data_IF_794464702033
#
_entry.id   IF_794464702033
#
_cell.length_a   1.000
_cell.length_b   1.000
_cell.length_c   1.000
_cell.angle_alpha   90.00
_cell.angle_beta   90.00
_cell.angle_gamma   90.00
#
_symmetry.space_group_name_H-M   'P 1'
#
loop_
_entity.id
_entity.type
_entity.pdbx_description
1 polymer ?
#
# COMPACT_ATOMS: atom_id res chain seq x y z
N UNK A 1 4.66 20.60 -3.87
CA UNK A 1 4.71 19.63 -2.58
C UNK A 1 5.27 20.02 -1.06
N UNK A 2 4.40 20.03 0.08
CA UNK A 2 5.07 19.67 0.92
C UNK A 2 5.08 18.41 1.69
N UNK A 3 6.86 17.91 1.97
CA UNK A 3 7.27 16.96 2.75
C UNK A 3 7.31 17.32 4.14
N UNK A 4 7.00 15.91 4.66
CA UNK A 4 7.20 16.55 6.17
C UNK A 4 7.53 15.15 6.39
N UNK A 5 7.88 14.87 7.94
CA UNK A 5 7.89 13.73 9.03
C UNK A 5 9.83 13.88 9.32
N UNK A 6 9.58 12.65 10.19
CA UNK A 6 11.18 12.25 11.15
C UNK A 6 12.54 12.03 9.69
N UNK A 7 12.03 11.31 8.70
CA UNK A 7 12.79 11.02 7.86
C UNK A 7 12.12 10.38 6.60
N UNK A 8 12.80 11.93 5.67
CA UNK A 8 11.97 11.91 4.27
C UNK A 8 13.26 10.93 3.55
N UNK A 9 12.50 10.16 2.73
CA UNK A 9 13.64 9.30 1.49
C UNK A 9 14.07 9.96 0.34
N UNK A 10 15.69 9.78 0.32
CA UNK A 10 16.25 10.53 -0.71
C UNK A 10 15.47 10.18 -2.35
N UNK A 11 14.82 8.75 -2.35
CA UNK A 11 14.05 8.26 -3.69
C UNK A 11 12.63 8.76 -3.05
N UNK A 12 12.46 9.90 -3.65
CA UNK A 12 10.69 10.68 -3.80
C UNK A 12 9.84 9.76 -3.90
N UNK A 13 8.77 9.96 -3.87
CA UNK A 13 7.32 9.38 -4.12
C UNK A 13 6.77 9.81 -6.12
N UNK A 14 7.83 10.73 -6.37
CA UNK A 14 8.56 10.77 -8.07
C UNK A 14 8.65 9.94 -8.22
N UNK A 15 9.88 8.85 -7.48
CA UNK A 15 10.44 7.76 -8.35
C UNK A 15 9.34 6.69 -8.23
N UNK A 16 8.44 6.50 -7.65
CA UNK A 16 6.98 5.68 -7.59
C UNK A 16 5.60 6.02 -8.56
N UNK A 17 6.01 7.18 -9.42
CA UNK A 17 5.76 7.85 -10.81
C UNK A 17 4.54 8.94 -9.78
N UNK A 18 4.42 8.69 -8.99
CA UNK A 18 3.48 10.10 -8.42
C UNK A 18 3.74 11.83 -9.04
N UNK A 19 2.81 12.40 -8.86
CA UNK A 19 2.99 13.77 -9.07
C UNK A 19 1.52 14.58 -9.17
N UNK A 20 2.19 15.68 -8.97
CA UNK A 20 0.81 16.87 -8.31
C UNK A 20 0.49 16.61 -6.78
N UNK A 21 1.13 15.59 -5.75
CA UNK A 21 0.25 15.77 -4.59
C UNK A 21 0.67 16.90 -3.52
N UNK A 22 -0.65 16.98 -2.99
CA UNK A 22 -0.72 18.16 -2.51
C UNK A 22 0.31 18.26 -1.04
N UNK A 23 0.67 16.74 -0.08
CA UNK A 23 1.58 16.91 0.88
C UNK A 23 2.27 15.27 0.89
N UNK A 24 3.30 15.15 1.24
CA UNK A 24 3.77 13.89 1.88
C UNK A 24 4.24 13.62 3.02
N UNK A 25 3.67 12.72 3.85
CA UNK A 25 4.08 12.24 5.50
C UNK A 25 5.08 11.42 5.79
N UNK A 26 6.08 11.70 6.02
CA UNK A 26 7.28 10.10 5.43
C UNK A 26 7.88 9.73 6.92
N UNK A 27 7.23 8.40 7.17
CA UNK A 27 7.71 7.64 8.39
C UNK A 27 7.15 8.37 9.78
N UNK A 28 6.15 8.70 9.58
CA UNK A 28 5.59 9.46 10.85
C UNK A 28 5.55 8.63 11.82
N UNK A 29 5.73 8.62 13.08
CA UNK A 29 5.50 7.71 14.22
C UNK A 29 3.97 7.60 14.58
N UNK A 30 3.92 6.68 15.74
CA UNK A 30 2.61 6.21 16.20
C UNK A 30 1.94 7.58 16.60
N UNK A 31 2.13 8.59 17.50
CA UNK A 31 1.77 10.10 18.01
C UNK A 31 1.33 10.67 16.86
N UNK A 32 2.31 11.27 15.34
CA UNK A 32 1.50 11.99 14.58
C UNK A 32 0.62 11.21 13.69
N UNK A 33 0.04 10.28 13.45
CA UNK A 33 -0.59 9.08 12.88
C UNK A 33 -2.15 9.36 13.51
N UNK A 34 -1.89 9.16 15.17
CA UNK A 34 -2.92 9.19 15.80
C UNK A 34 -3.58 10.61 15.53
N UNK A 35 -2.51 11.66 15.56
CA UNK A 35 -3.22 12.66 15.82
C UNK A 35 -3.99 13.39 14.06
N UNK A 36 -3.17 12.93 13.01
CA UNK A 36 -3.34 12.75 11.65
C UNK A 36 -4.93 12.04 11.55
N UNK A 37 -4.94 10.46 11.96
CA UNK A 37 -6.23 9.89 11.89
C UNK A 37 -7.07 10.65 12.94
N UNK A 38 -7.61 11.51 13.86
CA UNK A 38 -8.22 12.00 14.92
C UNK A 38 -8.93 13.51 13.76
N UNK A 39 -7.49 14.37 13.28
CA UNK A 39 -8.16 15.31 13.00
C UNK A 39 -8.56 15.23 11.27
N UNK A 40 -8.74 14.00 10.65
CA UNK A 40 -9.12 14.01 9.46
C UNK A 40 -9.98 13.10 9.58
N UNK A 41 -10.38 12.83 10.55
CA UNK A 41 -11.95 12.33 10.91
C UNK A 41 -12.16 10.62 10.85
N UNK A 42 -10.80 10.31 10.90
CA UNK A 42 -11.05 8.72 10.26
C UNK A 42 -10.86 7.59 11.14
N UNK A 43 -11.05 7.99 12.47
CA UNK A 43 -11.40 7.33 13.58
C UNK A 43 -11.38 7.95 15.19
N UNK A 44 -11.19 7.35 16.24
CA UNK A 44 -11.85 7.98 17.26
C UNK A 44 -10.71 7.51 18.67
N UNK A 45 -10.85 8.17 19.13
CA UNK A 45 -10.11 7.30 20.56
C UNK A 45 -11.03 6.43 21.80
N UNK A 46 -10.62 5.62 21.97
CA UNK A 46 -11.20 4.77 23.03
C UNK A 46 -11.00 5.14 24.34
N UNK A 47 -12.30 4.29 25.42
CA UNK A 47 -11.31 4.37 26.85
C UNK A 47 -9.97 3.69 26.87
N UNK A 48 -9.16 4.69 27.86
CA UNK A 48 -7.46 3.49 27.43
C UNK A 48 -6.75 3.83 26.44
N UNK A 49 -7.32 4.49 25.68
CA UNK A 49 -6.04 5.20 24.23
C UNK A 49 -6.10 4.48 22.54
N UNK A 50 -6.86 3.75 22.82
CA UNK A 50 -6.51 2.79 21.55
C UNK A 50 -7.47 3.54 20.23
N UNK A 51 -6.71 3.57 19.05
CA UNK A 51 -8.10 4.44 18.28
C UNK A 51 -8.59 3.24 17.52
N UNK A 52 -9.86 3.64 17.32
CA UNK A 52 -10.86 3.15 16.96
C UNK A 52 -11.37 3.19 15.53
N UNK A 53 -11.33 2.48 14.76
CA UNK A 53 -11.27 2.73 13.08
C UNK A 53 -12.80 2.16 12.68
N UNK A 54 -13.42 2.40 11.24
CA UNK A 54 -13.77 1.88 11.02
C UNK A 54 -14.27 1.51 9.27
N UNK A 55 -13.77 0.10 9.10
CA UNK A 55 -13.37 0.05 7.82
C UNK A 55 -14.78 -0.09 6.83
N UNK A 56 -15.56 0.37 6.90
CA UNK A 56 -16.68 0.66 6.04
C UNK A 56 -17.75 -0.85 5.48
N UNK A 57 -17.38 -1.20 4.64
CA UNK A 57 -18.25 -2.07 3.81
C UNK A 57 -17.57 -3.56 4.12
N UNK A 58 -16.44 -3.59 4.00
CA UNK A 58 -15.43 -4.47 3.99
C UNK A 58 -14.69 -4.67 5.44
N UNK A 59 -15.64 -6.16 6.24
CA UNK A 59 -14.61 -6.21 7.33
C UNK A 59 -14.11 -6.81 7.39
N UNK A 60 -13.23 -8.06 6.33
CA UNK A 60 -12.35 -8.83 6.33
C UNK A 60 -12.07 -8.87 4.98
N UNK A 61 -11.26 -9.58 4.06
CA UNK A 61 -10.51 -9.67 3.11
C UNK A 61 -11.73 -9.85 1.60
N UNK A 62 -11.12 -9.40 0.89
CA UNK A 62 -12.38 -9.33 -0.72
C UNK A 62 -10.75 -9.83 -1.69
N UNK A 63 -11.38 -11.57 -1.35
CA UNK A 63 -9.92 -12.62 -1.55
C UNK A 63 -10.47 -12.90 -3.37
N UNK A 64 -12.08 -12.70 -3.39
CA UNK A 64 -11.97 -12.53 -5.05
C UNK A 64 -11.56 -11.47 -5.94
N UNK A 65 -11.47 -10.44 -5.39
CA UNK A 65 -10.92 -9.11 -6.18
C UNK A 65 -9.69 -9.07 -5.87
N UNK A 66 -8.82 -9.74 -5.60
CA UNK A 66 -7.31 -10.07 -5.58
C UNK A 66 -6.92 -10.76 -7.15
N UNK A 67 -5.97 -9.59 -7.96
CA UNK A 67 -5.45 -10.22 -9.21
C UNK A 67 -3.93 -10.31 -9.37
N UNK A 68 -3.56 -11.52 -9.67
CA UNK A 68 -2.08 -11.37 -10.18
C UNK A 68 -1.65 -11.26 -11.55
N UNK A 69 -0.97 -10.32 -11.87
CA UNK A 69 -0.50 -9.68 -13.53
C UNK A 69 0.21 -11.43 -13.66
N UNK A 70 -0.66 -11.71 -14.75
CA UNK A 70 -0.02 -13.24 -15.99
C UNK A 70 0.74 -12.25 -16.51
N UNK A 71 2.34 -12.62 -16.81
CA UNK A 71 3.34 -12.38 -17.41
C UNK A 71 4.18 -13.34 -17.61
N UNK A 72 5.19 -13.43 -18.45
CA UNK A 72 6.51 -14.69 -18.74
C UNK A 72 6.82 -15.08 -17.38
N UNK A 73 7.10 -14.08 -16.14
CA UNK A 73 7.79 -14.76 -15.35
C UNK A 73 6.68 -15.12 -14.19
N UNK A 74 5.24 -15.05 -14.01
CA UNK A 74 4.19 -16.07 -13.44
C UNK A 74 3.79 -16.66 -13.70
N UNK A 75 3.37 -17.04 -15.20
CA UNK A 75 2.65 -17.86 -15.91
C UNK A 75 3.20 -19.42 -15.63
N UNK A 76 3.84 -19.75 -14.83
CA UNK A 76 4.49 -20.89 -14.58
C UNK A 76 4.67 -21.36 -13.45
N UNK A 77 4.98 -20.21 -12.57
CA UNK A 77 5.32 -20.06 -11.11
C UNK A 77 3.96 -20.01 -10.35
N UNK A 78 3.28 -19.18 -10.60
CA UNK A 78 2.15 -18.82 -10.29
C UNK A 78 0.46 -19.89 -10.00
N UNK A 79 0.11 -20.40 -8.89
CA UNK A 79 -0.73 -21.42 -8.86
C UNK A 79 -2.52 -20.91 -9.00
N UNK A 80 -2.95 -21.14 -10.34
CA UNK A 80 -3.65 -20.20 -11.22
C UNK A 80 -4.66 -20.65 -10.87
N UNK A 81 -5.07 -21.98 -10.31
CA UNK A 81 -6.31 -22.72 -9.82
C UNK A 81 -6.80 -22.03 -8.58
N UNK A 82 -6.24 -21.20 -8.02
CA UNK A 82 -6.81 -20.13 -6.33
C UNK A 82 -6.21 -19.17 -6.74
N UNK A 83 -5.77 -18.63 -7.98
CA UNK A 83 -5.65 -16.86 -8.08
C UNK A 83 -6.18 -16.87 -9.74
N UNK A 84 -6.49 -15.46 -9.48
CA UNK A 84 -7.41 -14.88 -10.22
C UNK A 84 -6.00 -13.96 -11.35
N UNK A 85 -6.09 -14.01 -12.66
CA UNK A 85 -5.28 -12.99 -13.43
C UNK A 85 -5.42 -12.06 -14.34
N UNK A 86 -4.54 -10.94 -14.44
CA UNK A 86 -4.96 -9.75 -14.75
C UNK A 86 -3.51 -9.82 -16.16
N UNK A 87 -4.08 -8.66 -17.28
CA UNK A 87 -3.06 -8.97 -17.72
C UNK A 87 -1.97 -7.45 -17.47
N UNK A 88 -1.08 -7.47 -18.05
CA UNK A 88 -0.25 -6.35 -18.02
C UNK A 88 -0.27 -4.90 -18.61
N UNK A 89 -1.45 -4.86 -19.44
CA UNK A 89 -1.30 -3.84 -19.83
C UNK A 89 -3.00 -3.33 -19.11
N UNK A 90 -3.68 -4.28 -18.42
CA UNK A 90 -4.82 -3.73 -17.73
C UNK A 90 -4.14 -3.16 -16.33
N UNK A 91 -3.11 -3.84 -15.51
CA UNK A 91 -2.49 -3.53 -14.58
C UNK A 91 -1.55 -2.09 -15.33
N UNK A 92 -1.40 -1.56 -16.06
CA UNK A 92 -0.30 -0.36 -15.93
C UNK A 92 -1.43 0.95 -16.52
N UNK A 93 -2.41 0.41 -16.80
CA UNK A 93 -3.62 1.36 -16.56
C UNK A 93 -4.34 1.95 -15.62
N UNK A 94 -4.61 0.69 -14.69
CA UNK A 94 -4.85 0.86 -13.63
C UNK A 94 -3.88 1.70 -12.27
N UNK A 95 -2.52 1.08 -12.72
CA UNK A 95 -1.42 1.86 -11.81
C UNK A 95 -1.17 3.53 -12.85
N UNK A 96 -1.68 3.91 -13.43
CA UNK A 96 -1.55 5.34 -14.08
C UNK A 96 -2.74 5.90 -13.65
N UNK A 97 -4.13 4.84 -13.79
CA UNK A 97 -5.15 5.76 -13.14
C UNK A 97 -5.28 6.12 -11.74
N UNK A 98 -4.58 5.59 -10.59
CA UNK A 98 -4.22 5.48 -9.07
C UNK A 98 -3.28 6.51 -9.05
N UNK A 99 -2.53 6.23 -9.65
CA UNK A 99 -1.75 8.16 -9.72
C UNK A 99 -1.97 9.27 -9.92
N UNK A 100 -2.65 9.05 -10.98
CA UNK A 100 -3.78 10.43 -11.48
C UNK A 100 -5.05 10.64 -10.20
N UNK A 101 -4.87 9.35 -9.69
CA UNK A 101 -6.52 10.41 -8.36
C UNK A 101 -5.72 10.15 -7.38
N UNK A 102 -4.32 10.01 -7.26
CA UNK A 102 -3.62 10.89 -6.15
C UNK A 102 -3.48 12.02 -6.44
N UNK A 103 -3.21 12.51 -7.31
CA UNK A 103 -2.75 13.89 -7.91
C UNK A 103 -3.93 15.10 -6.89
N UNK A 104 -2.91 16.07 -6.26
CA UNK A 104 -3.89 16.91 -5.38
C UNK A 104 -4.26 16.27 -3.75
N UNK A 105 -3.93 14.64 -3.38
CA UNK A 105 -3.91 14.49 -2.14
C UNK A 105 -3.16 14.32 -1.16
N UNK A 106 -2.70 14.15 -0.09
CA UNK A 106 -1.83 14.06 1.00
C UNK A 106 -1.46 12.22 1.07
N UNK A 107 -0.60 11.99 1.16
CA UNK A 107 -0.37 11.04 1.53
C UNK A 107 0.70 10.42 3.20
N UNK A 108 0.70 9.35 3.00
CA UNK A 108 1.61 9.21 4.21
C UNK A 108 2.53 7.78 3.93
N UNK A 109 3.39 7.95 3.84
CA UNK A 109 4.67 7.10 3.38
C UNK A 109 5.32 6.49 4.19
N UNK A 110 5.23 5.09 4.68
CA UNK A 110 6.34 4.03 5.67
C UNK A 110 6.81 3.58 4.76
N UNK A 111 8.26 3.34 5.13
CA UNK A 111 9.52 2.54 4.92
C UNK A 111 9.89 1.35 6.03
N UNK A 112 9.62 0.38 5.86
CA UNK A 112 9.48 -0.43 6.84
C UNK A 112 10.38 -2.10 5.87
N UNK A 113 10.58 -2.94 6.98
CA UNK A 113 10.44 -4.30 6.55
C UNK A 113 9.87 -5.40 6.68
N UNK A 114 9.57 -6.45 5.59
CA UNK A 114 9.14 -7.53 6.08
C UNK A 114 9.89 -8.94 6.37
N UNK A 115 9.95 -9.03 7.17
CA UNK A 115 11.09 -10.55 7.84
C UNK A 115 12.13 -9.60 8.52
N UNK A 116 12.17 -10.56 9.67
CA UNK A 116 13.29 -10.41 10.35
C UNK A 116 14.83 -10.36 10.81
N UNK A 117 15.23 -11.24 9.39
CA UNK A 117 16.80 -11.75 9.09
C UNK A 117 16.99 -10.63 8.14
N UNK A 118 17.92 -10.09 8.10
CA UNK A 118 18.54 -8.76 7.44
C UNK A 118 19.18 -9.43 6.11
N UNK A 119 18.45 -10.98 6.13
CA UNK A 119 19.72 -11.11 4.25
C UNK A 119 18.38 -11.62 3.67
N UNK A 120 17.16 -12.07 4.51
CA UNK A 120 15.93 -12.36 4.04
C UNK A 120 14.91 -11.68 4.42
N UNK A 121 15.06 -10.06 4.43
CA UNK A 121 14.14 -9.18 4.94
C UNK A 121 14.07 -8.80 3.74
N UNK A 122 12.80 -7.96 3.19
CA UNK A 122 11.98 -7.12 2.13
C UNK A 122 11.91 -5.78 2.41
N UNK A 123 13.02 -5.00 1.61
CA UNK A 123 12.65 -3.72 1.85
C UNK A 123 11.25 -3.00 1.10
N UNK A 124 10.40 -2.59 1.77
CA UNK A 124 8.78 -2.35 1.49
C UNK A 124 8.38 -0.83 1.81
N UNK A 125 8.63 -0.21 0.66
CA UNK A 125 7.71 1.03 0.73
C UNK A 125 6.33 1.35 0.14
N UNK A 126 5.35 1.89 1.37
CA UNK A 126 4.11 1.38 1.83
C UNK A 126 3.31 2.97 1.39
N UNK A 127 2.28 3.56 0.28
CA UNK A 127 2.09 4.98 0.72
C UNK A 127 0.22 4.41 0.73
N UNK A 128 -0.18 5.54 1.37
CA UNK A 128 -1.11 5.17 2.09
C UNK A 128 -2.52 6.58 1.88
N UNK A 129 -3.30 6.70 1.84
CA UNK A 129 -4.21 7.54 2.02
C UNK A 129 -4.75 8.17 3.26
N UNK A 130 -4.57 6.84 3.89
CA UNK A 130 -5.30 7.13 5.14
C UNK A 130 -4.34 7.13 6.54
N UNK A 131 -4.21 7.68 7.54
CA UNK A 131 -3.16 8.00 8.41
C UNK A 131 -3.01 6.79 9.33
N UNK A 132 -4.32 6.45 9.92
CA UNK A 132 -4.44 4.76 10.11
C UNK A 132 -4.15 3.94 9.70
N UNK A 133 -4.52 3.80 8.33
CA UNK A 133 -3.41 2.24 7.42
C UNK A 133 -2.09 2.78 7.54
N UNK A 134 -1.53 4.05 7.46
CA UNK A 134 0.17 3.76 7.43
C UNK A 134 0.14 2.95 9.24
N UNK A 135 -0.47 3.72 10.36
CA UNK A 135 -0.20 3.03 11.45
C UNK A 135 -0.53 1.86 11.90
N UNK A 136 -1.71 1.26 11.08
CA UNK A 136 -1.85 -0.37 10.90
C UNK A 136 -0.44 -1.20 10.64
N UNK A 137 -0.05 -0.77 9.12
CA UNK A 137 0.97 -1.18 8.89
C UNK A 137 2.25 -1.33 9.51
N UNK A 138 2.67 0.25 10.18
CA UNK A 138 3.76 0.16 11.36
C UNK A 138 3.78 -0.75 12.39
N UNK A 139 2.76 -1.12 12.89
CA UNK A 139 2.40 -2.37 13.86
C UNK A 139 2.92 -3.10 13.68
N UNK A 140 2.88 -3.63 12.59
CA UNK A 140 2.99 -5.22 11.95
C UNK A 140 4.05 -5.80 11.44
N UNK A 141 5.43 -4.01 10.46
CA UNK A 141 6.34 -4.14 9.95
C UNK A 141 7.38 -4.05 10.69
N UNK A 142 8.58 -4.32 10.35
CA UNK A 142 9.88 -3.72 11.46
C UNK A 142 9.99 -2.93 10.88
N UNK A 143 10.03 -1.74 11.64
CA UNK A 143 10.64 -0.20 11.86
C UNK A 143 12.25 -0.28 11.16
N UNK A 144 12.80 0.02 10.42
CA UNK A 144 14.05 0.49 10.06
C UNK A 144 14.42 1.53 11.36
N UNK A 145 16.14 0.80 11.55
CA UNK A 145 17.01 1.78 12.25
C UNK A 145 17.21 3.40 11.84
N UNK A 146 17.40 4.33 12.29
CA UNK A 146 17.56 5.60 11.56
C UNK A 146 18.69 5.42 10.88
N UNK A 147 19.54 4.96 10.41
CA UNK A 147 20.59 4.78 9.89
C UNK A 147 20.40 3.68 8.54
N UNK A 148 19.71 2.96 8.39
CA UNK A 148 18.74 2.32 7.65
C UNK A 148 17.97 3.18 7.07
N UNK A 149 17.58 4.08 7.03
CA UNK A 149 16.50 5.17 6.25
C UNK A 149 17.19 5.85 5.13
N UNK A 150 18.11 6.67 5.28
CA UNK A 150 19.59 7.45 4.82
C UNK A 150 19.85 7.03 3.21
N UNK A 151 20.09 5.20 2.76
CA UNK A 151 19.76 4.94 1.85
C UNK A 151 18.51 3.37 1.54
N UNK A 152 17.61 3.68 1.92
CA UNK A 152 16.31 2.91 2.28
C UNK A 152 15.85 2.94 0.47
N UNK A 153 16.07 1.90 0.23
CA UNK A 153 15.80 1.73 -1.64
C UNK A 153 14.60 0.75 -1.57
N UNK A 154 13.34 0.59 -1.68
CA UNK A 154 12.25 -0.62 -2.05
C UNK A 154 12.63 -1.25 -2.73
N UNK A 155 12.33 -2.78 -2.61
CA UNK A 155 12.57 -3.93 -3.48
C UNK A 155 10.98 -4.25 -3.11
N UNK A 156 9.97 -3.90 -3.12
CA UNK A 156 8.80 -3.68 -2.94
C UNK A 156 7.73 -2.18 -2.67
N UNK A 157 6.57 -2.16 -3.65
CA UNK A 157 5.69 -1.06 -3.16
C UNK A 157 4.67 -1.75 -3.22
N UNK A 158 3.71 -0.92 -2.15
CA UNK A 158 2.27 -0.83 -2.56
C UNK A 158 1.97 0.32 -1.91
N UNK A 159 0.86 0.58 -2.85
CA UNK A 159 -0.39 1.79 -3.21
C UNK A 159 -1.82 1.43 -2.89
N UNK A 160 -1.81 2.28 -1.71
CA UNK A 160 -3.17 1.78 -1.28
C UNK A 160 -3.86 3.13 -1.37
N UNK A 161 -5.40 2.96 -2.30
CA UNK A 161 -5.76 4.41 -1.76
C UNK A 161 -7.48 3.66 -2.20
N UNK A 162 -7.65 3.76 -0.97
CA UNK A 162 -9.48 2.80 -0.50
C UNK A 162 -10.25 4.24 -1.34
N UNK A 163 -10.30 5.12 -1.39
CA UNK A 163 -11.11 5.70 -2.13
C UNK A 163 -11.09 5.41 -3.88
N UNK A 164 -10.41 5.40 -4.16
CA UNK A 164 -10.07 4.94 -5.71
C UNK A 164 -10.98 3.20 -6.04
N UNK A 165 -12.45 3.95 -6.47
CA UNK A 165 -13.10 2.78 -7.01
C UNK A 165 -12.61 2.17 -8.62
N UNK A 166 -12.25 0.79 -8.41
CA UNK A 166 -12.25 0.58 -9.79
C UNK A 166 -13.07 0.15 -11.14
N UNK A 167 -13.29 0.45 -12.12
CA UNK A 167 -13.90 0.11 -13.15
C UNK A 167 -13.97 -1.02 -13.79
N UNK A 168 -14.85 -2.03 -13.67
CA UNK A 168 -14.61 -3.31 -13.45
C UNK A 168 -14.33 -3.78 -15.26
N UNK A 169 -15.45 -3.28 -15.97
CA UNK A 169 -15.13 -3.03 -17.65
C UNK A 169 -13.95 -2.74 -17.99
N UNK A 170 -13.02 -1.60 -17.96
CA UNK A 170 -12.34 -0.92 -18.08
C UNK A 170 -10.77 -1.26 -17.80
N UNK A 171 -10.88 -2.05 -16.43
CA UNK A 171 -9.45 -2.85 -16.50
C UNK A 171 -9.61 -4.47 -16.13
N UNK A 172 -11.19 -5.11 -16.41
CA UNK A 172 -10.95 -6.48 -16.38
C UNK A 172 -11.64 -6.91 -14.99
N UNK A 173 -12.05 -6.36 -13.67
CA UNK A 173 -12.07 -6.29 -12.69
C UNK A 173 -13.64 -6.74 -12.36
N UNK A 174 -13.11 -7.83 -11.07
CA UNK A 174 -15.07 -8.18 -10.77
C UNK A 174 -15.81 -7.26 -10.19
N UNK A 175 -15.34 -5.65 -9.47
CA UNK A 175 -16.28 -5.15 -8.88
C UNK A 175 -15.55 -3.67 -8.80
N UNK A 176 -15.58 -2.49 -7.75
CA UNK A 176 -15.06 -1.30 -7.66
C UNK A 176 -14.01 -1.80 -6.58
N UNK A 177 -13.71 -2.44 -6.13
CA UNK A 177 -12.47 -3.17 -5.26
C UNK A 177 -11.69 -4.15 -5.90
N UNK A 178 -9.98 -3.56 -5.82
CA UNK A 178 -9.19 -4.13 -6.66
C UNK A 178 -7.81 -4.07 -5.93
N UNK A 179 -7.57 -5.81 -5.29
CA UNK A 179 -6.13 -5.71 -4.99
C UNK A 179 -5.21 -6.11 -6.13
N UNK A 180 -4.73 -5.78 -7.21
CA UNK A 180 -3.60 -5.83 -8.10
C UNK A 180 -2.09 -6.19 -7.73
N UNK A 181 -1.56 -7.44 -8.07
CA UNK A 181 0.12 -7.56 -7.82
C UNK A 181 0.86 -7.59 -8.90
N UNK A 182 1.64 -7.04 -9.29
CA UNK A 182 2.63 -7.21 -9.96
C UNK A 182 3.76 -7.27 -9.31
N UNK A 183 4.41 -9.05 -9.47
CA UNK A 183 5.53 -9.75 -8.79
C UNK A 183 6.75 -8.99 -9.85
N UNK A 184 6.75 -9.21 -11.04
CA UNK A 184 7.99 -8.88 -11.78
C UNK A 184 8.01 -7.47 -11.47
N UNK A 185 7.17 -5.92 -11.48
CA UNK A 185 7.68 -4.37 -11.17
C UNK A 185 7.43 -4.62 -9.65
N UNK A 186 7.22 -5.47 -8.62
CA UNK A 186 7.59 -5.47 -7.39
C UNK A 186 6.06 -4.69 -6.81
N UNK A 187 4.94 -4.03 -7.30
CA UNK A 187 4.12 -3.23 -7.11
C UNK A 187 2.98 -4.07 -6.79
N UNK A 188 2.16 -3.42 -5.38
CA UNK A 188 0.81 -3.92 -5.19
C UNK A 188 -0.27 -2.46 -5.16
N UNK A 189 -1.18 -2.73 -5.90
CA UNK A 189 -1.97 -1.50 -6.00
C UNK A 189 -3.60 -1.92 -5.39
N UNK A 190 -3.85 -1.38 -4.75
CA UNK A 190 -5.35 -1.46 -3.29
C UNK A 190 -5.93 -0.72 -3.71
N UNK A 191 -7.26 -0.52 -4.06
CA UNK A 191 -8.24 0.25 -4.16
C UNK A 191 -9.95 -0.44 -3.91
N UNK A 192 -10.71 0.78 -3.75
CA UNK A 192 -12.37 -0.03 -3.01
C UNK A 192 -12.27 -0.36 -1.99
N UNK A 193 -11.29 -0.47 -1.35
CA UNK A 193 -11.27 -0.96 0.44
C UNK A 193 -10.81 -0.80 1.48
N UNK A 194 -11.10 -0.42 2.54
CA UNK A 194 -10.57 -0.07 3.67
C UNK A 194 -10.09 -0.72 4.41
N UNK A 195 -10.46 -2.61 4.16
CA UNK A 195 -9.87 -3.34 4.95
C UNK A 195 -8.39 -3.36 5.24
N UNK A 196 -7.88 -2.69 6.14
CA UNK A 196 -6.04 -2.29 6.09
C UNK A 196 -5.23 -3.91 5.83
N UNK A 197 -5.84 -5.34 6.51
CA UNK A 197 -5.25 -6.50 6.10
C UNK A 197 -5.32 -6.87 4.67
N UNK A 198 -5.47 -6.39 4.01
CA UNK A 198 -5.07 -6.15 2.33
C UNK A 198 -3.59 -6.07 2.10
N UNK A 199 -3.33 -4.79 3.09
CA UNK A 199 -1.90 -4.07 3.07
C UNK A 199 -0.69 -5.40 3.85
N UNK A 200 -1.08 -5.89 4.87
CA UNK A 200 -0.16 -6.62 5.14
C UNK A 200 -0.37 -8.29 4.60
N UNK A 201 -1.19 -8.62 3.58
CA UNK A 201 -0.93 -9.57 3.36
C UNK A 201 -0.63 -9.50 1.44
N UNK A 202 -0.06 -8.55 1.32
CA UNK A 202 0.38 -7.81 0.07
C UNK A 202 1.91 -8.17 0.64
N UNK A 203 2.63 -7.70 1.39
CA UNK A 203 3.70 -8.39 2.03
C UNK A 203 4.12 -9.15 2.51
N UNK A 204 3.06 -10.31 2.57
CA UNK A 204 2.97 -11.77 2.89
C UNK A 204 2.71 -12.46 1.55
N UNK A 205 1.90 -11.69 0.88
CA UNK A 205 2.47 -12.59 -0.48
C UNK A 205 3.47 -12.74 -1.68
N UNK A 206 4.34 -11.59 -1.28
CA UNK A 206 5.61 -10.94 -1.80
C UNK A 206 6.93 -12.16 -1.49
N UNK A 207 6.88 -12.45 -0.08
CA UNK A 207 7.42 -12.78 0.90
C UNK A 207 7.42 -14.47 0.17
N UNK A 208 5.50 -15.30 -0.15
CA UNK A 208 5.34 -16.68 -0.21
C UNK A 208 5.83 -16.63 -1.82
N UNK A 209 6.09 -15.42 -2.75
CA UNK A 209 6.75 -15.45 -3.85
C UNK A 209 8.08 -15.65 -4.39
N UNK A 210 8.92 -14.72 -3.60
CA UNK A 210 10.19 -14.51 -3.61
C UNK A 210 10.95 -15.78 -2.80
#
# INVERSE_FOLDING_TARGET
MKQTGPYISKHGAETSGFKNLAATHWNYRPAALYEEAIRRGEGHVAANGPLVVKTGVHTGRSAKDKFIVRDASTEKTVWWDNNKSMTPEAFDLLHADMLKHAEGKELFIQDLFGGADPTHRLATRVYTEYAWHSLFIQNLLIEPKPEELDDFLPQFTIIDLPSFEADPEKYGVRTGTVIACNFAKRIVLIGGTSYAGEIKKSVFSMLNYD
#
